data_IF_827779487167
#
_entry.id   IF_827779487167
#
_cell.length_a   1.000
_cell.length_b   1.000
_cell.length_c   1.000
_cell.angle_alpha   90.00
_cell.angle_beta   90.00
_cell.angle_gamma   90.00
#
_symmetry.space_group_name_H-M   'P 1'
#
loop_
_entity.id
_entity.type
_entity.pdbx_description
1 polymer ?
#
# COMPACT_ATOMS: atom_id res chain seq x y z
N UNK A 1 21.16 -15.83 -14.26
CA UNK A 1 21.11 -16.46 -12.59
C UNK A 1 19.23 -16.61 -12.69
N UNK A 2 18.24 -17.15 -12.37
CA UNK A 2 17.26 -17.41 -12.20
C UNK A 2 16.30 -16.30 -11.25
N UNK A 3 15.42 -15.55 -12.40
CA UNK A 3 14.51 -14.88 -11.40
C UNK A 3 12.99 -15.16 -10.99
N UNK A 4 13.51 -16.82 -11.34
CA UNK A 4 12.58 -18.05 -11.34
C UNK A 4 11.70 -17.86 -9.82
N UNK A 5 12.38 -17.48 -9.11
CA UNK A 5 11.99 -17.87 -7.56
C UNK A 5 10.86 -17.03 -7.14
N UNK A 6 10.77 -15.71 -7.53
CA UNK A 6 9.95 -14.47 -6.69
C UNK A 6 8.59 -14.77 -7.23
N UNK A 7 7.64 -15.51 -6.29
CA UNK A 7 6.21 -15.09 -6.67
C UNK A 7 5.67 -13.45 -6.40
N UNK A 8 5.15 -13.05 -7.01
CA UNK A 8 5.06 -11.56 -7.09
C UNK A 8 3.31 -11.54 -6.65
N UNK A 9 3.03 -11.16 -5.78
CA UNK A 9 1.22 -10.28 -5.30
C UNK A 9 1.57 -9.20 -5.73
N UNK A 10 0.37 -8.74 -6.89
CA UNK A 10 0.02 -7.79 -7.31
C UNK A 10 -1.00 -7.70 -6.73
N UNK A 11 -1.02 -6.70 -5.79
CA UNK A 11 -2.47 -5.41 -4.97
C UNK A 11 -3.62 -4.99 -6.67
N UNK A 12 -3.35 -5.70 -7.23
CA UNK A 12 -4.03 -5.42 -8.17
C UNK A 12 -5.26 -4.65 -8.42
N UNK A 13 -6.36 -4.73 -7.40
CA UNK A 13 -7.22 -3.97 -7.19
C UNK A 13 -7.23 -2.28 -6.56
N UNK A 14 -6.11 -2.31 -6.04
CA UNK A 14 -5.04 -0.85 -5.37
C UNK A 14 -4.69 -0.12 -6.71
N UNK A 15 -4.13 -0.78 -7.63
CA UNK A 15 -3.30 -0.47 -8.35
C UNK A 15 -4.43 0.03 -9.87
N UNK A 16 -5.49 -0.70 -9.33
CA UNK A 16 -6.61 -0.43 -10.47
C UNK A 16 -7.43 0.83 -10.48
N UNK A 17 -7.84 1.08 -9.16
CA UNK A 17 -8.40 2.55 -8.64
C UNK A 17 -7.27 3.14 -8.68
N UNK A 18 -6.16 3.24 -7.95
CA UNK A 18 -4.88 4.38 -8.21
C UNK A 18 -5.15 4.88 -9.94
N UNK A 19 -4.56 3.88 -10.69
CA UNK A 19 -4.71 4.35 -12.31
C UNK A 19 -5.82 5.20 -12.75
N UNK A 20 -7.19 4.40 -11.77
CA UNK A 20 -8.24 4.97 -12.47
C UNK A 20 -8.49 6.63 -12.27
N UNK A 21 -8.04 7.31 -10.81
CA UNK A 21 -8.37 7.62 -10.55
C UNK A 21 -7.00 8.69 -10.79
N UNK A 22 -5.80 8.37 -11.09
CA UNK A 22 -4.84 9.24 -12.13
C UNK A 22 -4.34 9.57 -13.33
N UNK A 23 -5.89 8.82 -13.87
CA UNK A 23 -6.08 8.87 -15.62
C UNK A 23 -7.05 10.08 -15.57
N UNK A 24 -7.82 10.84 -14.32
CA UNK A 24 -8.40 12.29 -14.52
C UNK A 24 -7.49 13.16 -14.32
N UNK A 25 -6.44 13.02 -13.06
CA UNK A 25 -6.53 13.86 -12.11
C UNK A 25 -4.94 14.46 -12.53
N UNK A 26 -3.98 13.27 -13.30
CA UNK A 26 -2.70 13.90 -14.36
C UNK A 26 -2.85 14.89 -15.05
N UNK A 27 -4.14 14.80 -16.08
CA UNK A 27 -4.68 15.74 -17.18
C UNK A 27 -5.07 16.67 -16.39
N UNK A 28 -5.80 17.22 -15.46
CA UNK A 28 -6.35 18.23 -14.55
C UNK A 28 -5.49 19.02 -14.07
N UNK A 29 -4.14 18.29 -13.12
CA UNK A 29 -3.21 19.08 -12.93
C UNK A 29 -2.26 20.09 -14.16
N UNK A 30 -2.28 19.49 -15.38
CA UNK A 30 -1.40 20.00 -16.51
C UNK A 30 -2.37 21.17 -17.01
N UNK A 31 -3.59 20.90 -16.97
CA UNK A 31 -4.94 21.95 -17.42
C UNK A 31 -5.00 22.69 -17.16
N UNK A 32 -5.22 23.18 -15.49
CA UNK A 32 -5.80 23.46 -14.12
C UNK A 32 -3.88 24.47 -14.04
N UNK A 33 -2.91 23.66 -13.81
CA UNK A 33 -1.80 23.84 -13.43
C UNK A 33 -1.35 25.06 -14.63
N UNK A 34 -1.38 24.69 -15.69
CA UNK A 34 -0.99 25.43 -17.06
C UNK A 34 -2.29 27.08 -17.04
N UNK A 35 -3.56 26.59 -16.88
CA UNK A 35 -4.13 28.08 -16.77
C UNK A 35 -3.53 28.82 -15.92
N UNK A 36 -3.29 28.28 -15.03
CA UNK A 36 -2.79 29.19 -13.29
C UNK A 36 -1.62 30.39 -13.82
N UNK A 37 -0.99 29.58 -15.01
CA UNK A 37 -0.09 31.05 -15.71
C UNK A 37 -1.03 32.43 -16.02
N UNK A 38 -1.88 32.16 -16.25
CA UNK A 38 -2.94 33.27 -16.44
C UNK A 38 -3.36 33.87 -15.39
N UNK A 39 -3.18 32.92 -14.06
CA UNK A 39 -4.12 33.71 -12.96
C UNK A 39 -3.45 34.44 -11.82
N UNK A 40 -3.26 35.20 -11.25
CA UNK A 40 -3.01 35.70 -10.03
C UNK A 40 -3.17 36.12 -9.09
N UNK A 41 -2.86 35.68 -7.60
CA UNK A 41 -3.44 36.01 -6.05
C UNK A 41 -3.26 37.50 -5.84
N UNK A 42 -2.36 38.29 -6.74
CA UNK A 42 -2.11 39.39 -6.34
C UNK A 42 -0.63 40.00 -6.81
N UNK A 43 -0.99 40.33 -7.89
CA UNK A 43 0.02 40.51 -9.21
C UNK A 43 -0.73 40.66 -10.39
N UNK A 44 0.97 41.37 -11.07
CA UNK A 44 1.52 40.87 -12.99
C UNK A 44 0.90 39.37 -12.73
N UNK A 45 0.47 38.43 -13.76
CA UNK A 45 0.61 37.20 -13.91
C UNK A 45 1.61 36.67 -14.91
N UNK A 46 2.14 35.30 -15.05
CA UNK A 46 3.44 34.93 -16.03
C UNK A 46 3.33 35.01 -17.12
N UNK A 47 2.29 35.33 -17.72
CA UNK A 47 1.97 36.04 -18.88
C UNK A 47 2.03 37.50 -19.32
N UNK A 48 1.99 38.25 -18.06
CA UNK A 48 1.68 39.88 -18.44
C UNK A 48 3.61 39.86 -17.81
N UNK A 49 4.13 38.81 -17.05
CA UNK A 49 5.91 38.96 -17.40
C UNK A 49 6.41 38.87 -18.39
N UNK A 50 6.25 37.35 -18.72
CA UNK A 50 7.61 36.88 -19.74
C UNK A 50 6.47 36.91 -20.99
N UNK A 51 5.47 37.22 -21.03
CA UNK A 51 4.32 36.75 -22.54
C UNK A 51 3.83 35.97 -22.52
N UNK A 52 3.78 35.65 -24.24
CA UNK A 52 2.84 34.04 -24.21
C UNK A 52 3.72 33.06 -24.06
N UNK A 53 5.12 32.93 -24.12
CA UNK A 53 5.86 32.19 -23.78
C UNK A 53 5.93 31.48 -22.52
N UNK A 54 5.41 32.21 -21.67
CA UNK A 54 4.86 31.56 -19.98
C UNK A 54 4.13 30.76 -19.98
N UNK A 55 3.44 29.94 -21.14
CA UNK A 55 2.51 29.34 -21.34
C UNK A 55 3.09 27.63 -21.76
N UNK A 56 3.73 27.61 -22.26
CA UNK A 56 5.16 26.43 -22.93
C UNK A 56 5.44 26.45 -21.72
N UNK A 57 6.21 27.07 -21.15
CA UNK A 57 6.83 26.98 -19.82
C UNK A 57 6.08 26.41 -18.26
N UNK A 58 4.88 27.02 -18.29
CA UNK A 58 3.69 26.29 -17.25
C UNK A 58 3.77 24.91 -17.33
N UNK A 59 3.10 24.20 -18.62
CA UNK A 59 2.92 23.60 -19.25
C UNK A 59 4.31 22.20 -19.21
N UNK A 60 5.70 22.37 -19.28
CA UNK A 60 6.52 21.80 -18.89
C UNK A 60 6.82 21.42 -17.82
N UNK A 61 6.77 22.54 -17.14
CA UNK A 61 6.78 22.62 -15.62
C UNK A 61 5.73 21.21 -14.87
N UNK A 62 4.34 21.63 -14.85
CA UNK A 62 3.52 20.95 -14.55
C UNK A 62 3.15 19.89 -15.12
N UNK A 63 3.81 19.35 -16.41
CA UNK A 63 4.07 17.98 -17.10
C UNK A 63 4.79 17.38 -16.61
N UNK A 64 6.36 17.80 -15.86
CA UNK A 64 7.87 17.22 -15.19
C UNK A 64 6.93 16.93 -13.64
N UNK A 65 6.56 18.02 -13.00
CA UNK A 65 6.33 17.50 -11.80
C UNK A 65 4.77 16.49 -11.72
N UNK A 66 4.01 16.51 -12.65
CA UNK A 66 3.26 15.47 -12.38
C UNK A 66 4.10 14.12 -12.65
N UNK A 67 4.64 14.28 -13.88
CA UNK A 67 5.58 12.56 -14.06
C UNK A 67 6.56 12.23 -13.16
N UNK A 68 7.14 13.31 -11.95
CA UNK A 68 8.19 13.09 -11.10
C UNK A 68 7.01 12.48 -9.52
N UNK A 69 6.04 13.11 -9.57
CA UNK A 69 4.66 12.48 -8.69
C UNK A 69 4.24 11.25 -9.21
N UNK A 70 3.99 11.30 -10.04
CA UNK A 70 3.69 9.51 -10.97
C UNK A 70 4.85 8.72 -10.50
N UNK A 71 6.48 9.17 -10.80
CA UNK A 71 7.47 8.06 -10.49
C UNK A 71 7.56 7.95 -9.01
N UNK A 72 6.62 8.73 -8.51
CA UNK A 72 7.08 8.56 -6.94
C UNK A 72 5.71 7.50 -6.25
N UNK A 73 4.83 7.85 -7.26
CA UNK A 73 3.43 6.86 -6.75
C UNK A 73 3.68 5.45 -6.91
N UNK A 74 4.55 5.20 -8.27
CA UNK A 74 4.87 4.29 -8.76
C UNK A 74 6.09 3.47 -7.80
N UNK A 75 6.85 3.69 -7.23
CA UNK A 75 7.39 3.65 -6.05
C UNK A 75 7.11 3.52 -4.99
N UNK A 76 6.35 4.12 -4.65
CA UNK A 76 5.65 3.87 -3.17
C UNK A 76 4.65 2.60 -3.59
N UNK A 77 4.07 2.28 -4.55
CA UNK A 77 3.61 1.14 -4.68
C UNK A 77 4.23 0.02 -5.29
N UNK A 78 5.28 0.24 -5.50
CA UNK A 78 6.21 -1.20 -6.05
C UNK A 78 5.72 -2.36 -5.22
N UNK A 79 5.44 -3.67 -6.05
CA UNK A 79 4.40 -5.12 -5.49
C UNK A 79 5.04 -5.45 -4.82
N UNK A 80 4.85 -6.47 -3.92
CA UNK A 80 5.29 -7.24 -2.81
C UNK A 80 6.10 -8.67 -3.75
N UNK A 81 6.85 -9.02 -3.32
CA UNK A 81 7.47 -10.32 -4.11
C UNK A 81 7.78 -11.51 -2.66
N UNK A 82 7.66 -12.79 -2.83
CA UNK A 82 8.01 -13.92 -2.23
C UNK A 82 8.76 -14.58 -2.64
N UNK A 83 10.11 -14.63 -2.16
CA UNK A 83 10.74 -15.99 -2.36
C UNK A 83 11.17 -16.83 -1.50
N UNK A 84 10.55 -18.30 -1.38
CA UNK A 84 10.34 -19.32 -0.37
C UNK A 84 11.45 -19.83 -0.39
N UNK A 85 12.41 -20.32 -1.65
CA UNK A 85 13.47 -21.18 -1.39
C UNK A 85 14.58 -20.16 -0.32
N UNK A 86 14.65 -18.75 -1.09
CA UNK A 86 15.38 -17.72 -0.36
C UNK A 86 14.88 -17.75 1.14
N UNK A 87 13.47 -17.76 1.94
CA UNK A 87 13.11 -17.66 2.85
C UNK A 87 12.79 -16.08 3.14
N UNK A 88 12.65 -15.04 2.18
CA UNK A 88 13.15 -13.61 1.82
C UNK A 88 11.77 -12.97 1.17
N UNK A 89 10.95 -12.19 1.40
CA UNK A 89 10.32 -10.99 1.02
C UNK A 89 10.89 -9.96 1.13
N UNK A 90 10.05 -9.51 -0.48
CA UNK A 90 10.39 -8.45 -1.36
C UNK A 90 9.90 -7.32 -0.89
N UNK A 91 9.84 -6.24 0.43
CA UNK A 91 8.94 -5.22 0.10
C UNK A 91 9.43 -3.85 -0.78
N UNK A 92 8.98 -3.76 -2.03
CA UNK A 92 8.90 -2.43 -2.37
C UNK A 92 10.57 -2.49 -2.82
N UNK A 93 11.45 -1.66 -2.37
CA UNK A 93 12.91 -1.85 -3.07
C UNK A 93 13.82 -2.73 -1.92
N UNK A 94 13.00 -3.15 -0.73
CA UNK A 94 14.04 -3.79 -0.10
C UNK A 94 13.86 -5.01 0.33
N UNK A 95 14.43 -6.09 0.46
CA UNK A 95 14.80 -7.67 0.75
C UNK A 95 15.09 -7.52 2.24
N UNK A 96 13.44 -8.48 2.82
CA UNK A 96 13.58 -9.10 4.18
C UNK A 96 13.39 -9.88 4.41
N UNK A 97 14.26 -11.10 5.20
CA UNK A 97 14.03 -12.16 5.35
C UNK A 97 12.63 -12.76 6.32
N UNK A 98 12.22 -13.66 6.51
CA UNK A 98 11.00 -13.97 6.92
C UNK A 98 10.88 -13.81 8.20
N UNK A 99 11.49 -14.00 9.53
CA UNK A 99 12.33 -13.62 10.36
C UNK A 99 12.20 -12.21 11.07
N UNK A 100 12.28 -11.25 9.94
CA UNK A 100 12.52 -9.81 10.33
C UNK A 100 11.23 -9.14 10.68
N UNK A 101 10.18 -10.24 9.41
CA UNK A 101 8.93 -10.16 9.37
C UNK A 101 7.75 -9.73 10.81
N UNK A 102 8.30 -8.73 11.85
CA UNK A 102 7.61 -8.68 12.74
C UNK A 102 6.15 -8.03 13.41
N UNK A 103 5.28 -7.78 12.77
CA UNK A 103 4.00 -6.65 12.59
C UNK A 103 2.94 -7.30 11.46
N UNK A 104 1.92 -7.77 12.12
CA UNK A 104 1.08 -7.69 11.21
C UNK A 104 -0.55 -7.42 11.57
N UNK A 105 -0.82 -6.21 10.59
CA UNK A 105 -2.04 -5.73 10.91
C UNK A 105 -2.98 -5.72 10.36
N UNK A 106 -4.45 -5.59 10.71
CA UNK A 106 -5.34 -5.65 9.81
C UNK A 106 -5.98 -4.52 9.07
N UNK A 107 -6.06 -4.10 7.95
CA UNK A 107 -6.89 -2.62 7.72
C UNK A 107 -8.13 -2.33 7.07
N UNK A 108 -9.02 -2.53 7.52
CA UNK A 108 -10.22 -2.35 7.06
C UNK A 108 -10.43 -1.13 5.81
N UNK A 109 -10.74 -1.44 4.50
CA UNK A 109 -11.63 -0.38 3.44
C UNK A 109 -12.82 -0.28 3.99
N UNK A 110 -13.30 0.66 4.42
CA UNK A 110 -14.64 1.09 3.94
C UNK A 110 -14.87 2.04 3.73
N UNK A 111 -15.05 1.90 2.38
CA UNK A 111 -15.46 2.82 1.51
C UNK A 111 -16.83 2.33 0.65
N UNK A 112 -17.93 2.52 1.42
CA UNK A 112 -19.03 1.88 1.12
C UNK A 112 -19.09 1.32 0.41
N UNK A 113 -19.61 0.80 -0.88
CA UNK A 113 -19.99 -0.38 -1.73
C UNK A 113 -18.66 -1.19 -1.78
N UNK A 114 -17.48 -0.63 -1.61
CA UNK A 114 -16.28 -1.78 -1.55
C UNK A 114 -15.41 -1.73 -0.32
N UNK A 115 -16.43 -2.18 0.56
CA UNK A 115 -15.71 -3.08 1.75
C UNK A 115 -14.76 -3.70 1.41
N UNK A 116 -13.08 -3.75 1.47
CA UNK A 116 -12.30 -4.69 1.56
C UNK A 116 -11.68 -4.54 2.19
N UNK A 117 -10.75 -5.70 2.87
CA UNK A 117 -9.95 -6.39 3.79
C UNK A 117 -8.42 -6.34 3.69
N UNK A 118 -7.93 -5.32 4.08
CA UNK A 118 -6.24 -5.72 3.82
C UNK A 118 -5.56 -6.13 4.96
N UNK A 119 -4.49 -6.73 4.62
CA UNK A 119 -3.51 -7.49 5.68
C UNK A 119 -2.07 -6.68 5.34
N UNK A 120 -1.52 -5.57 6.23
CA UNK A 120 0.00 -4.67 6.23
C UNK A 120 0.72 -5.85 7.12
N UNK A 121 1.71 -6.06 6.62
CA UNK A 121 3.05 -6.80 6.91
C UNK A 121 4.35 -6.42 7.06
N UNK A 122 5.11 -6.62 7.84
CA UNK A 122 6.49 -6.00 7.77
C UNK A 122 7.18 -5.96 8.77
N UNK A 123 8.54 -5.15 8.45
CA UNK A 123 8.90 -4.65 10.01
C UNK A 123 8.34 -3.53 10.72
N UNK A 124 8.53 -3.78 12.41
CA UNK A 124 8.00 -2.95 13.45
C UNK A 124 8.76 -1.35 13.01
N UNK A 125 9.65 -1.65 12.79
CA UNK A 125 10.28 -0.32 12.04
C UNK A 125 10.63 -0.12 10.47
N UNK A 126 10.05 0.32 9.94
CA UNK A 126 10.24 -0.17 8.36
C UNK A 126 9.40 0.18 7.62
N UNK A 127 9.58 -0.96 5.82
CA UNK A 127 8.34 -0.95 5.25
C UNK A 127 7.80 -2.17 5.25
N UNK A 128 6.16 -1.52 4.94
CA UNK A 128 5.04 -2.42 5.24
C UNK A 128 4.92 -2.66 3.52
N UNK A 129 4.13 -4.42 3.31
CA UNK A 129 3.58 -4.58 2.30
C UNK A 129 2.37 -4.67 2.52
N UNK A 130 1.38 -4.53 1.81
CA UNK A 130 -0.29 -4.58 1.93
C UNK A 130 -0.07 -6.11 0.91
N UNK A 131 -1.66 -6.69 1.62
CA UNK A 131 -1.94 -7.66 0.65
C UNK A 131 -3.82 -7.41 0.59
N UNK A 132 -4.49 -7.45 -0.33
CA UNK A 132 -5.79 -7.77 -0.23
C UNK A 132 -6.12 -9.22 0.21
N UNK A 133 -6.64 -9.05 0.84
CA UNK A 133 -7.25 -10.48 1.38
C UNK A 133 -8.93 -10.70 0.96
N UNK A 134 -9.72 -10.00 1.21
CA UNK A 134 -11.25 -10.12 0.75
C UNK A 134 -11.46 -8.53 -0.35
N UNK A 135 -12.00 -8.75 -0.98
CA UNK A 135 -12.97 -7.45 -1.70
C UNK A 135 -14.56 -7.68 -1.54
N UNK A 136 -15.41 -7.63 -0.82
CA UNK A 136 -16.10 -7.49 -0.41
C UNK A 136 -16.67 -8.73 0.31
N UNK A 137 -17.36 -9.68 -0.16
CA UNK A 137 -17.68 -11.09 0.09
C UNK A 137 -17.00 -12.18 -0.60
N UNK A 138 -15.79 -11.61 -1.26
CA UNK A 138 -15.11 -12.76 -2.31
C UNK A 138 -13.71 -12.91 -1.83
N UNK A 139 -12.69 -13.78 -1.38
CA UNK A 139 -11.39 -13.92 -1.47
C UNK A 139 -10.58 -13.47 -2.29
N UNK A 140 -9.87 -12.38 -2.54
CA UNK A 140 -8.91 -11.84 -2.98
C UNK A 140 -7.69 -12.64 -3.82
N UNK A 141 -7.43 -14.06 -2.80
CA UNK A 141 -6.27 -14.64 -3.00
C UNK A 141 -6.91 -15.68 -3.75
N UNK A 142 -6.28 -16.43 -4.32
CA UNK A 142 -6.11 -17.72 -4.71
C UNK A 142 -5.66 -18.40 -3.61
N UNK A 143 -5.73 -19.87 -3.71
CA UNK A 143 -5.41 -21.00 -2.25
C UNK A 143 -4.26 -21.07 -2.69
N UNK A 144 -3.10 -21.56 -3.88
CA UNK A 144 -1.76 -21.06 -3.68
C UNK A 144 -1.03 -20.11 -2.81
N UNK A 145 -1.96 -18.99 -3.15
CA UNK A 145 -0.85 -17.66 -3.34
C UNK A 145 -1.54 -17.35 -1.52
N UNK A 146 -2.35 -17.79 -0.99
CA UNK A 146 -2.88 -17.77 0.68
C UNK A 146 -2.19 -18.80 1.43
N UNK A 147 -1.74 -20.32 1.06
CA UNK A 147 -0.96 -21.23 1.20
C UNK A 147 0.20 -20.28 1.30
N UNK A 148 1.32 -19.63 0.48
CA UNK A 148 2.58 -19.06 0.23
C UNK A 148 2.02 -18.19 1.15
N UNK A 149 1.41 -17.12 1.41
CA UNK A 149 1.37 -16.00 2.61
C UNK A 149 1.07 -16.57 3.97
N UNK A 150 0.36 -17.95 3.90
CA UNK A 150 0.32 -18.77 5.45
C UNK A 150 1.76 -19.13 6.29
N UNK A 151 2.42 -19.98 4.65
CA UNK A 151 4.17 -20.39 5.20
C UNK A 151 5.03 -19.24 5.70
N UNK A 152 5.00 -17.91 5.44
CA UNK A 152 5.57 -16.50 5.47
C UNK A 152 5.11 -16.27 6.61
N UNK A 153 3.64 -16.01 7.31
CA UNK A 153 3.58 -16.04 8.55
C UNK A 153 3.95 -16.91 9.25
N UNK A 154 3.90 -17.80 9.04
CA UNK A 154 4.79 -19.22 10.15
C UNK A 154 6.10 -19.06 10.14
N UNK A 155 6.71 -19.05 9.20
CA UNK A 155 8.18 -18.17 8.94
C UNK A 155 8.43 -17.04 9.89
N UNK A 156 7.97 -16.07 10.05
CA UNK A 156 8.07 -14.88 10.67
C UNK A 156 8.22 -14.63 11.98
N UNK A 157 8.44 -13.64 12.41
CA UNK A 157 8.87 -13.27 14.11
C UNK A 157 7.54 -12.61 14.16
N UNK A 158 6.37 -12.39 13.93
CA UNK A 158 4.98 -11.46 13.84
C UNK A 158 5.04 -11.80 15.48
N UNK A 159 4.84 -10.51 16.10
CA UNK A 159 4.15 -10.55 17.52
C UNK A 159 3.39 -9.49 17.54
N UNK A 160 2.29 -9.41 18.60
CA UNK A 160 1.39 -8.36 18.82
C UNK A 160 2.56 -7.01 19.79
N UNK A 161 2.20 -5.86 19.55
CA UNK A 161 3.07 -5.12 20.65
C UNK A 161 2.54 -5.30 21.84
N UNK A 162 3.47 -4.88 23.02
CA UNK A 162 2.56 -5.27 24.37
C UNK A 162 3.11 -3.52 25.18
N UNK A 163 1.89 -2.95 25.68
CA UNK A 163 2.63 -1.92 26.17
C UNK A 163 2.99 -1.61 27.98
N UNK A 164 3.92 -1.36 28.48
CA UNK A 164 4.29 -0.50 29.53
C UNK A 164 3.05 -1.37 30.50
N UNK A 165 1.95 -0.98 30.64
CA UNK A 165 0.57 -1.15 31.11
C UNK A 165 0.28 -2.47 31.21
N UNK A 166 0.29 -3.49 30.14
CA UNK A 166 0.04 -4.63 30.30
C UNK A 166 1.37 -5.44 29.40
N UNK A 167 2.10 -5.69 30.22
CA UNK A 167 3.33 -6.30 30.16
C UNK A 167 3.03 -8.08 29.52
N UNK A 168 1.99 -8.58 29.83
CA UNK A 168 1.72 -9.63 29.46
C UNK A 168 1.26 -9.98 28.28
N UNK A 169 0.27 -8.50 27.46
CA UNK A 169 -0.38 -8.79 26.13
C UNK A 169 -1.31 -8.76 26.80
N UNK A 170 -2.35 -9.25 27.62
CA UNK A 170 -3.71 -9.92 27.90
C UNK A 170 -4.58 -8.89 27.53
N UNK A 171 -4.52 -7.69 27.10
CA UNK A 171 -4.82 -6.60 26.92
C UNK A 171 -4.97 -5.80 25.19
N UNK A 172 -3.16 -7.01 24.61
CA UNK A 172 -3.09 -6.38 23.30
C UNK A 172 -3.68 -6.10 22.40
N UNK A 173 -5.04 -6.70 22.57
CA UNK A 173 -5.82 -6.42 21.01
C UNK A 173 -7.06 -5.07 21.37
N UNK A 174 -7.01 -4.65 22.93
CA UNK A 174 -7.68 -3.80 23.04
C UNK A 174 -6.78 -2.54 22.78
N UNK A 175 -5.04 -2.44 23.64
CA UNK A 175 -4.47 -1.76 23.33
C UNK A 175 -3.47 -1.05 22.05
N UNK A 176 -3.95 -2.34 21.26
CA UNK A 176 -3.16 -2.12 19.81
C UNK A 176 -4.02 -2.73 18.63
N UNK A 177 -5.32 -1.93 18.99
CA UNK A 177 -6.35 -2.18 17.93
C UNK A 177 -6.33 -2.77 16.29
N UNK A 178 -6.78 -3.67 15.98
CA UNK A 178 -6.32 -4.05 14.54
C UNK A 178 -4.79 -5.03 14.25
N UNK A 179 -4.09 -5.00 15.39
CA UNK A 179 -2.47 -5.56 15.14
C UNK A 179 -2.43 -7.20 15.67
N UNK A 180 -2.50 -8.15 14.77
CA UNK A 180 -2.23 -9.26 14.96
C UNK A 180 -1.08 -9.60 15.67
N UNK A 181 -1.20 -11.36 16.04
CA UNK A 181 -0.42 -12.14 16.44
C UNK A 181 -0.31 -12.71 15.59
N UNK A 182 0.72 -14.06 15.17
CA UNK A 182 1.05 -14.82 14.68
C UNK A 182 -0.15 -15.73 14.23
N UNK A 183 -0.83 -16.10 15.12
CA UNK A 183 -2.25 -17.14 15.10
C UNK A 183 -3.63 -16.13 14.41
N UNK A 184 -3.55 -15.12 14.82
CA UNK A 184 -4.53 -14.39 14.43
C UNK A 184 -4.03 -13.93 12.63
N UNK A 185 -3.11 -13.53 12.78
CA UNK A 185 -2.40 -13.27 11.06
C UNK A 185 -3.09 -14.78 10.63
N UNK A 186 -2.33 -15.70 10.97
CA UNK A 186 -2.47 -17.01 9.85
C UNK A 186 -4.70 -17.69 9.81
N UNK A 187 -5.02 -17.13 10.97
CA UNK A 187 -6.50 -17.34 10.92
C UNK A 187 -6.97 -16.72 9.95
N UNK A 188 -6.62 -14.94 9.70
CA UNK A 188 -7.15 -13.70 8.71
C UNK A 188 -6.71 -14.38 7.45
N UNK A 189 -5.72 -14.75 7.15
CA UNK A 189 -5.34 -15.36 5.93
C UNK A 189 -6.22 -16.34 5.39
N UNK A 190 -6.46 -17.58 6.67
CA UNK A 190 -7.14 -18.57 6.01
C UNK A 190 -8.49 -18.44 5.93
N UNK A 191 -9.44 -17.61 6.64
CA UNK A 191 -10.83 -17.44 6.78
C UNK A 191 -11.03 -16.23 7.32
N UNK A 192 -11.25 -14.97 6.17
CA UNK A 192 -10.96 -13.17 6.13
C UNK A 192 -12.36 -12.92 6.86
N UNK A 193 -12.29 -12.32 7.92
CA UNK A 193 -13.56 -12.13 8.61
C UNK A 193 -14.15 -11.35 7.39
N UNK A 194 -15.74 -11.17 7.93
CA UNK A 194 -16.65 -10.16 7.04
C UNK A 194 -16.93 -9.06 7.36
N UNK A 195 -17.37 -7.85 6.60
CA UNK A 195 -17.40 -6.43 6.92
C UNK A 195 -18.66 -6.82 8.14
N UNK A 196 -17.74 -6.12 9.07
CA UNK A 196 -18.90 -5.76 10.59
C UNK A 196 -18.22 -6.80 11.48
N UNK A 197 -17.54 -8.04 11.53
CA UNK A 197 -16.77 -8.60 12.73
C UNK A 197 -15.39 -8.36 12.61
N UNK A 198 -15.43 -9.00 13.88
CA UNK A 198 -14.26 -7.97 14.65
C UNK A 198 -12.99 -9.50 14.29
N UNK A 199 -11.92 -8.27 14.25
CA UNK A 199 -10.56 -9.37 14.35
C UNK A 199 -10.43 -10.13 15.37
N UNK A 200 -9.94 -11.48 14.96
CA UNK A 200 -9.08 -12.31 15.93
C UNK A 200 -8.11 -11.36 17.11
#
# INVERSE_FOLDING_TARGET
MSDETWVVFDDEPKQRVLVRAMRVFLPAIVIFGTAGAFFSRGGESLVDLFGPIAVPISFVFWATAAAVGWNVVLWLNAPFAIDLEGRRLRIRHRVVPFDEVERAELVGLSDGDRAGLLLKIGRRRGPTASVLLRERSTPALDDARRDLLIEVIRASSIARPVSPHDPTGTFGRFNFPGTLDKAGAEQVVRDPPAAGEPAP
#
